data_IF_559618517426
#
_entry.id   IF_559618517426
#
_cell.length_a   1.000
_cell.length_b   1.000
_cell.length_c   1.000
_cell.angle_alpha   90.00
_cell.angle_beta   90.00
_cell.angle_gamma   90.00
#
_symmetry.space_group_name_H-M   'P 1'
#
loop_
_entity.id
_entity.type
_entity.pdbx_description
1 polymer ?
#
# COMPACT_ATOMS: atom_id res chain seq x y z
N UNK A 1 -9.30 6.18 29.18
CA UNK A 1 -9.23 5.20 28.79
C UNK A 1 -8.21 5.33 27.54
N UNK A 2 -6.65 5.24 27.96
CA UNK A 2 -5.54 5.73 26.83
C UNK A 2 -5.75 6.70 25.41
N UNK A 3 -5.43 7.98 26.11
CA UNK A 3 -4.67 8.95 25.04
C UNK A 3 -3.69 9.19 24.71
N UNK A 4 -3.26 8.27 23.50
CA UNK A 4 -1.93 8.25 23.01
C UNK A 4 -1.39 9.48 22.54
N UNK A 5 -1.16 9.74 23.32
CA UNK A 5 -0.06 11.33 22.98
C UNK A 5 1.02 10.71 22.55
N UNK A 6 1.02 11.38 20.76
CA UNK A 6 2.22 11.34 20.52
C UNK A 6 3.20 11.94 20.69
N UNK A 7 4.13 11.92 21.41
CA UNK A 7 4.88 13.28 21.55
C UNK A 7 5.67 14.05 20.27
N UNK A 8 5.02 15.11 21.11
CA UNK A 8 5.49 16.53 19.94
C UNK A 8 6.58 16.69 19.39
N UNK A 9 7.87 16.13 19.71
CA UNK A 9 8.84 16.24 19.19
C UNK A 9 9.91 15.16 18.24
N UNK A 10 10.05 16.55 17.39
CA UNK A 10 10.70 16.06 15.93
C UNK A 10 10.40 14.88 15.01
N UNK A 11 9.40 15.50 14.69
CA UNK A 11 8.91 14.77 13.11
C UNK A 11 9.74 15.70 12.01
N UNK A 12 10.66 14.79 11.20
CA UNK A 12 11.55 15.55 9.82
C UNK A 12 10.66 16.24 9.29
N UNK A 13 11.13 17.82 8.63
CA UNK A 13 10.37 18.72 7.90
C UNK A 13 9.74 17.65 6.44
N UNK A 14 8.57 17.77 6.13
CA UNK A 14 7.72 17.34 4.62
C UNK A 14 8.62 17.55 3.94
N UNK A 15 9.81 18.75 3.69
CA UNK A 15 10.77 18.78 2.79
C UNK A 15 11.86 17.95 3.06
N UNK A 16 12.58 18.15 4.28
CA UNK A 16 13.51 16.89 4.15
C UNK A 16 12.88 15.30 3.83
N UNK A 17 12.05 15.20 4.35
CA UNK A 17 11.59 13.48 3.78
C UNK A 17 11.28 13.63 2.28
N UNK A 18 11.07 15.08 1.48
CA UNK A 18 10.89 14.94 -0.11
C UNK A 18 12.02 14.55 -0.62
N UNK A 19 12.79 15.77 0.03
CA UNK A 19 14.69 15.08 -0.45
C UNK A 19 15.40 13.99 -0.19
N UNK A 20 14.97 13.68 0.72
CA UNK A 20 15.30 12.07 1.27
C UNK A 20 14.72 10.98 0.00
N UNK A 21 13.55 11.13 -0.26
CA UNK A 21 12.63 10.04 -1.47
C UNK A 21 13.37 10.33 -2.90
N UNK A 22 13.39 11.72 -2.81
CA UNK A 22 13.41 12.76 -4.16
C UNK A 22 15.22 11.59 -4.98
N UNK A 23 16.10 11.82 -4.04
CA UNK A 23 17.60 11.33 -3.75
C UNK A 23 17.37 9.67 -3.63
N UNK A 24 16.75 8.74 -3.52
CA UNK A 24 16.60 7.43 -3.71
C UNK A 24 15.72 7.24 -4.57
N UNK A 25 15.00 7.99 -5.92
CA UNK A 25 14.38 7.72 -6.85
C UNK A 25 15.25 8.16 -7.70
N UNK A 26 16.55 8.77 -7.52
CA UNK A 26 17.43 8.97 -8.47
C UNK A 26 18.68 7.85 -8.65
N UNK A 27 18.98 7.70 -7.57
CA UNK A 27 19.74 6.44 -7.11
C UNK A 27 18.94 4.89 -7.37
N UNK A 28 18.12 4.82 -6.53
CA UNK A 28 17.37 3.18 -7.76
C UNK A 28 16.99 3.65 -9.30
N UNK A 29 16.59 4.75 -10.17
CA UNK A 29 16.90 4.70 -11.23
C UNK A 29 18.09 4.81 -12.07
N UNK A 30 18.81 4.73 -11.50
CA UNK A 30 20.33 4.53 -12.18
C UNK A 30 20.46 2.74 -12.50
N UNK A 31 20.09 2.39 -10.70
CA UNK A 31 20.12 0.50 -11.47
C UNK A 31 19.32 -0.09 -12.37
N UNK A 32 19.77 -1.17 -12.89
CA UNK A 32 18.99 -1.79 -14.04
C UNK A 32 17.43 -2.78 -13.49
N UNK A 33 16.69 -2.25 -12.43
CA UNK A 33 15.87 -2.58 -12.10
C UNK A 33 14.42 -2.51 -13.38
N UNK A 34 13.78 -3.74 -13.14
CA UNK A 34 12.45 -4.04 -14.48
C UNK A 34 11.37 -2.99 -13.85
N UNK A 35 11.55 -1.92 -12.74
CA UNK A 35 10.76 -0.91 -12.94
C UNK A 35 11.84 0.39 -13.13
N UNK A 36 10.35 1.47 -12.33
CA UNK A 36 11.19 2.95 -12.34
C UNK A 36 10.49 3.86 -11.20
N UNK A 37 11.00 4.15 -10.49
CA UNK A 37 10.38 5.24 -9.33
C UNK A 37 9.94 6.51 -9.87
N UNK A 38 8.58 7.01 -9.33
CA UNK A 38 8.99 8.65 -9.50
C UNK A 38 8.28 9.33 -8.76
N UNK A 39 8.06 10.55 -8.25
CA UNK A 39 7.61 11.57 -6.89
C UNK A 39 6.01 11.49 -7.74
N UNK A 40 5.70 11.01 -6.56
CA UNK A 40 3.91 10.88 -6.21
C UNK A 40 3.21 11.54 -5.27
N UNK A 41 2.05 11.60 -4.87
CA UNK A 41 1.15 12.16 -3.41
C UNK A 41 2.36 11.28 -2.42
N UNK A 42 2.79 10.46 -2.01
CA UNK A 42 3.34 10.09 -1.21
C UNK A 42 4.96 10.61 -0.64
N UNK A 43 5.38 11.43 -1.91
CA UNK A 43 6.69 11.85 -2.01
C UNK A 43 7.31 12.40 -0.45
N UNK A 44 6.11 12.94 0.03
CA UNK A 44 6.53 13.62 1.66
C UNK A 44 6.11 13.00 2.91
N UNK A 45 6.10 11.39 2.71
CA UNK A 45 6.06 10.32 3.97
C UNK A 45 7.15 9.82 4.05
N UNK A 46 7.52 9.58 4.79
CA UNK A 46 8.13 8.55 5.64
C UNK A 46 7.60 6.70 5.36
N UNK A 47 8.18 6.38 5.15
CA UNK A 47 8.05 4.77 4.94
C UNK A 47 6.89 4.36 6.18
N UNK A 48 7.20 4.70 7.83
CA UNK A 48 6.19 4.57 8.85
C UNK A 48 4.85 5.53 8.82
N UNK A 49 5.31 6.64 7.94
CA UNK A 49 3.91 7.22 8.18
C UNK A 49 2.57 6.64 6.75
N UNK A 50 3.62 6.38 5.74
CA UNK A 50 3.02 5.89 4.94
C UNK A 50 2.19 4.46 5.29
N UNK A 51 2.57 3.44 5.58
CA UNK A 51 2.41 2.18 6.04
C UNK A 51 1.10 2.37 7.63
N UNK A 52 1.30 3.52 8.13
CA UNK A 52 0.80 3.87 9.59
C UNK A 52 -1.03 4.34 8.83
N UNK A 53 -0.79 5.12 8.32
CA UNK A 53 -2.06 5.76 7.36
C UNK A 53 -2.63 5.48 6.03
N UNK A 54 -1.79 4.63 5.05
CA UNK A 54 -2.22 4.31 4.21
C UNK A 54 -2.13 2.71 4.13
N UNK A 55 -2.09 1.95 4.84
CA UNK A 55 -1.78 0.34 4.41
C UNK A 55 -3.18 -0.42 4.66
N UNK A 56 -4.18 0.45 5.88
CA UNK A 56 -4.87 -0.30 6.76
C UNK A 56 -4.67 -1.53 7.84
N UNK A 57 -3.21 -1.73 7.74
CA UNK A 57 -2.76 -3.43 7.85
C UNK A 57 -3.39 -3.02 9.98
N UNK A 58 -3.98 -4.56 9.89
CA UNK A 58 -4.02 -5.38 11.25
C UNK A 58 -3.63 -6.75 11.34
N UNK A 59 -2.54 -6.82 12.09
CA UNK A 59 -1.94 -7.98 11.96
C UNK A 59 -2.72 -8.82 12.47
N UNK A 60 -3.75 -8.15 13.32
CA UNK A 60 -4.48 -9.31 14.55
C UNK A 60 -5.40 -10.38 13.46
N UNK A 61 -5.86 -10.18 12.07
CA UNK A 61 -6.95 -10.51 11.05
C UNK A 61 -6.32 -11.76 10.38
N UNK A 62 -5.44 -12.36 10.68
CA UNK A 62 -4.98 -13.56 10.61
C UNK A 62 -5.36 -15.26 10.92
N UNK A 63 -6.36 -14.74 12.01
CA UNK A 63 -7.23 -15.93 12.63
C UNK A 63 -8.30 -16.12 11.53
N UNK A 64 -8.89 -15.52 10.39
CA UNK A 64 -9.94 -16.07 10.01
C UNK A 64 -9.61 -17.39 8.86
N UNK A 65 -8.85 -18.14 8.74
CA UNK A 65 -8.70 -18.91 7.90
C UNK A 65 -9.29 -20.37 8.07
N UNK A 66 -10.18 -20.25 8.98
CA UNK A 66 -10.13 -21.88 9.55
C UNK A 66 -11.16 -22.53 9.11
N UNK A 67 -12.37 -21.82 8.33
CA UNK A 67 -13.38 -22.14 8.11
C UNK A 67 -13.86 -22.09 6.44
N UNK A 68 -12.47 -21.84 5.93
CA UNK A 68 -13.13 -21.69 4.27
C UNK A 68 -13.53 -22.80 3.79
N UNK A 69 -14.68 -23.34 2.44
CA UNK A 69 -15.09 -24.10 1.53
C UNK A 69 -13.62 -24.13 1.01
N UNK A 70 -13.28 -25.50 0.28
CA UNK A 70 -12.35 -25.47 -0.66
C UNK A 70 -12.81 -24.60 -1.74
N UNK A 71 -11.54 -23.67 -2.96
CA UNK A 71 -12.04 -23.33 -4.08
C UNK A 71 -12.10 -23.69 -5.10
N UNK A 72 -13.24 -23.30 -5.43
CA UNK A 72 -14.34 -24.40 -6.40
C UNK A 72 -13.71 -24.68 -7.73
N UNK A 73 -12.85 -24.10 -8.28
CA UNK A 73 -11.88 -24.64 -9.30
C UNK A 73 -10.38 -24.61 -9.59
N UNK A 74 -10.60 -25.73 -8.56
CA UNK A 74 -8.98 -26.24 -7.87
C UNK A 74 -8.93 -26.97 -9.33
N UNK A 75 -9.37 -27.54 -9.90
CA UNK A 75 -8.95 -28.68 -11.21
C UNK A 75 -8.97 -27.62 -12.50
N UNK A 76 -9.04 -26.54 -12.53
CA UNK A 76 -9.01 -25.87 -13.59
C UNK A 76 -7.78 -26.08 -14.11
N UNK A 77 -7.35 -26.27 -15.33
CA UNK A 77 -5.88 -27.02 -15.78
C UNK A 77 -5.84 -25.80 -17.08
N UNK A 78 -6.97 -25.15 -17.99
CA UNK A 78 -6.47 -24.46 -18.96
C UNK A 78 -7.06 -22.99 -18.34
N UNK A 79 -6.05 -21.72 -18.26
CA UNK A 79 -6.09 -20.68 -18.43
C UNK A 79 -5.63 -19.97 -19.41
N UNK A 80 -6.11 -18.60 -19.45
CA UNK A 80 -5.37 -17.81 -20.89
C UNK A 80 -4.14 -17.39 -20.28
N UNK A 81 -3.15 -16.52 -21.15
CA UNK A 81 -2.09 -16.05 -20.89
C UNK A 81 -1.54 -15.26 -20.57
N UNK A 82 -2.88 -14.31 -20.61
CA UNK A 82 -3.19 -12.94 -19.88
C UNK A 82 -4.31 -13.14 -19.80
N UNK A 83 -4.67 -12.23 -18.78
CA UNK A 83 -6.15 -11.59 -18.22
C UNK A 83 -6.19 -10.30 -17.70
N UNK A 84 -6.82 -9.26 -18.08
CA UNK A 84 -7.65 -8.37 -18.08
C UNK A 84 -8.57 -7.98 -17.61
N UNK A 85 -9.84 -7.64 -16.71
CA UNK A 85 -11.10 -7.63 -16.46
C UNK A 85 -11.64 -6.55 -16.60
N UNK A 86 -10.48 -5.31 -16.55
CA UNK A 86 -10.72 -3.79 -17.28
C UNK A 86 -11.35 -4.10 -18.51
N UNK A 87 -10.78 -4.95 -19.15
CA UNK A 87 -11.55 -4.82 -20.66
C UNK A 87 -12.31 -6.19 -20.81
N UNK A 88 -12.93 -6.37 -19.87
CA UNK A 88 -14.16 -7.34 -19.83
C UNK A 88 -15.63 -6.35 -18.91
N UNK A 89 -15.07 -4.53 -18.25
CA UNK A 89 -15.86 -4.02 -17.83
C UNK A 89 -16.46 -4.42 -16.58
N UNK A 90 -15.57 -5.27 -15.60
CA UNK A 90 -16.03 -5.60 -14.51
C UNK A 90 -15.23 -5.59 -13.61
N UNK A 91 -14.78 -3.88 -13.77
CA UNK A 91 -13.70 -3.26 -12.92
C UNK A 91 -13.49 -1.80 -12.65
N UNK A 92 -14.25 -0.88 -11.82
CA UNK A 92 -14.83 0.31 -11.56
C UNK A 92 -13.55 1.49 -11.54
N UNK A 93 -14.01 2.73 -12.32
CA UNK A 93 -13.13 3.71 -11.77
C UNK A 93 -11.93 3.57 -10.44
N UNK A 94 -10.51 3.74 -10.24
CA UNK A 94 -9.86 3.73 -9.12
C UNK A 94 -10.43 4.58 -7.95
N UNK A 95 -10.51 4.44 -7.12
CA UNK A 95 -11.04 4.85 -5.83
C UNK A 95 -9.59 5.32 -4.75
N UNK A 96 -9.81 6.25 -4.16
CA UNK A 96 -8.64 7.07 -3.04
C UNK A 96 -9.17 6.41 -1.77
N UNK A 97 -8.60 5.26 -0.99
CA UNK A 97 -9.05 5.12 0.73
C UNK A 97 -9.10 6.28 1.73
N UNK A 98 -8.11 7.36 1.55
CA UNK A 98 -7.97 8.46 2.68
C UNK A 98 -6.72 7.70 3.46
N UNK A 99 -6.40 8.88 4.11
CA UNK A 99 -5.36 8.14 5.35
C UNK A 99 -6.22 7.87 6.55
N UNK A 100 -7.21 7.40 6.43
CA UNK A 100 -7.35 6.85 8.30
C UNK A 100 -8.54 5.84 7.99
N UNK A 101 -7.91 5.09 7.32
CA UNK A 101 -8.50 3.40 7.53
C UNK A 101 -8.34 2.67 8.86
N UNK A 102 -7.94 3.18 9.85
CA UNK A 102 -7.50 2.07 10.88
C UNK A 102 -8.81 2.73 12.76
N UNK A 103 -9.59 3.81 12.23
CA UNK A 103 -11.23 4.39 12.78
C UNK A 103 -11.84 2.68 12.78
N UNK A 104 -11.27 1.74 14.27
CA UNK A 104 -12.51 1.18 14.39
C UNK A 104 -13.24 2.14 15.33
N UNK A 105 -14.37 2.55 14.96
CA UNK A 105 -15.44 2.47 16.04
C UNK A 105 -15.70 1.59 16.77
#
# INVERSE_FOLDING_TARGET
MGHYLVPIHQTESSFDVFKKNAEYIVKTNKERKPYKLKLNKFANLTDVEFVNAHTCFDMSDHKKILDSKPFFYENMTQAPDSLDWREKGAVTNVKDQGPTCSKKS
#
